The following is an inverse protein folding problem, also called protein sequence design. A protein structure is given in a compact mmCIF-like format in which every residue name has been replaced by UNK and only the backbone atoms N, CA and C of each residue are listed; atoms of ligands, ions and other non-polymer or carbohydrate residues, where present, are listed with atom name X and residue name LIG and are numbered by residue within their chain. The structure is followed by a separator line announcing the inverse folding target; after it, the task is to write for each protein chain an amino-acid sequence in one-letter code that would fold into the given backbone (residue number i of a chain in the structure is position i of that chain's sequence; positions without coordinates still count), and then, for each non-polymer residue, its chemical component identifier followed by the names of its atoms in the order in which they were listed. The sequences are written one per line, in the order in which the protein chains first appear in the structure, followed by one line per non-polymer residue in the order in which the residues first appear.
data_IF_421765927499
#
_entry.id   IF_421765927499
#
_cell.length_a   1.000
_cell.length_b   1.000
_cell.length_c   1.000
_cell.angle_alpha   90.00
_cell.angle_beta   90.00
_cell.angle_gamma   90.00
#
_symmetry.space_group_name_H-M   'P 1'
#
loop_
_entity.id
_entity.type
_entity.pdbx_description
1 polymer ?
#
# COMPACT_ATOMS: atom_id res chain seq x y z
N UNK A 1 -12.01 -18.24 1.91
CA UNK A 1 -10.76 -17.16 1.96
C UNK A 1 -10.10 -16.81 0.56
N UNK A 2 -9.91 -15.75 0.10
CA UNK A 2 -9.43 -15.61 -1.06
C UNK A 2 -7.67 -15.93 -0.40
N UNK A 3 -7.28 -16.26 -2.00
CA UNK A 3 -5.44 -16.94 -1.73
C UNK A 3 -4.84 -15.34 -1.02
N UNK A 4 -5.11 -13.99 -2.03
CA UNK A 4 -4.81 -12.78 -2.27
C UNK A 4 -5.30 -11.39 -2.45
N UNK A 5 -4.90 -10.70 -1.51
CA UNK A 5 -5.80 -9.26 -1.59
C UNK A 5 -4.96 -8.07 -1.92
N UNK A 6 -5.45 -7.24 -2.54
CA UNK A 6 -4.43 -5.86 -2.85
C UNK A 6 -5.73 -5.00 -2.22
N UNK A 7 -5.00 -4.73 -1.43
CA UNK A 7 -5.25 -3.29 -0.70
C UNK A 7 -4.53 -1.82 -1.29
N UNK A 8 -5.32 -0.56 -1.75
CA UNK A 8 -4.92 0.21 -2.00
C UNK A 8 -5.34 1.46 -2.75
N UNK A 9 -4.46 2.48 -3.64
CA UNK A 9 -4.30 3.38 -4.33
C UNK A 9 -4.44 2.97 -5.54
N UNK A 10 -3.92 3.91 -6.48
CA UNK A 10 -3.90 4.00 -7.81
C UNK A 10 -2.27 2.95 -7.92
N UNK A 11 -1.54 2.92 -7.26
CA UNK A 11 -0.54 2.04 -7.57
C UNK A 11 -0.78 0.65 -7.34
N UNK A 12 -1.75 -0.04 -6.34
CA UNK A 12 -2.61 -1.04 -6.25
C UNK A 12 -3.29 -0.98 -7.02
N UNK A 13 -3.90 -0.52 -8.04
CA UNK A 13 -5.06 -0.49 -9.46
C UNK A 13 -3.47 -1.02 -10.69
N UNK A 14 -2.65 -0.25 -10.26
CA UNK A 14 -1.27 -0.72 -11.70
C UNK A 14 -0.71 -2.04 -11.01
N UNK A 15 -0.58 -2.24 -9.95
CA UNK A 15 0.20 -3.68 -9.45
C UNK A 15 -1.30 -4.80 -9.64
N UNK A 16 -1.65 -4.61 -9.77
CA UNK A 16 -3.01 -5.55 -9.74
C UNK A 16 -3.02 -6.43 -11.41
N UNK A 17 -2.59 -5.43 -12.05
CA UNK A 17 -2.57 -6.96 -13.52
C UNK A 17 -0.86 -7.51 -14.01
N UNK A 18 -0.31 -7.33 -12.80
CA UNK A 18 1.10 -8.22 -12.41
C UNK A 18 0.67 -9.17 -11.56
N UNK A 19 -0.02 -9.16 -10.26
CA UNK A 19 -0.14 -10.20 -9.64
C UNK A 19 -1.98 -10.66 -9.50
N UNK A 20 -1.52 -12.01 -10.04
CA UNK A 20 -2.67 -12.96 -9.87
C UNK A 20 -2.66 -14.40 -9.31
N UNK A 21 -3.79 -14.38 -9.08
CA UNK A 21 -5.04 -13.96 -8.61
C UNK A 21 -5.02 -13.53 -7.11
N UNK A 22 -5.29 -12.02 -7.18
CA UNK A 22 -5.85 -11.45 -6.25
C UNK A 22 -6.63 -10.85 -6.36
N UNK A 23 -8.34 -10.50 -5.27
CA UNK A 23 -9.01 -9.55 -5.08
C UNK A 23 -8.47 -8.16 -4.68
N UNK A 24 -8.66 -7.28 -5.20
CA UNK A 24 -8.42 -6.00 -5.31
C UNK A 24 -9.37 -5.18 -4.37
N UNK A 25 -9.38 -4.43 -3.53
CA UNK A 25 -9.87 -3.32 -3.38
C UNK A 25 -9.01 -2.04 -3.03
N UNK A 26 -9.24 -1.57 -4.09
CA UNK A 26 -8.46 -0.54 -4.16
C UNK A 26 -9.20 0.85 -5.14
N UNK A 27 -8.70 1.84 -4.91
CA UNK A 27 -9.59 3.06 -5.74
C UNK A 27 -8.02 4.05 -5.60
N UNK A 28 -8.06 4.56 -7.22
CA UNK A 28 -7.06 5.72 -7.31
C UNK A 28 -7.04 7.06 -7.17
N UNK A 29 -6.11 7.72 -6.25
CA UNK A 29 -6.03 8.74 -5.86
C UNK A 29 -6.99 9.03 -4.45
N UNK A 30 -7.16 7.91 -3.96
CA UNK A 30 -7.59 7.82 -1.89
C UNK A 30 -6.16 7.63 -1.02
N UNK A 31 -6.56 8.64 -0.17
CA UNK A 31 -5.78 8.49 0.86
C UNK A 31 -6.60 7.16 1.81
N UNK A 32 -5.28 7.37 2.91
CA UNK A 32 -5.59 5.97 3.90
C UNK A 32 -6.67 6.27 4.84
N UNK A 33 -7.54 7.19 5.08
CA UNK A 33 -8.79 7.54 5.71
C UNK A 33 -9.70 7.65 4.90
N UNK A 34 -9.61 7.95 3.15
CA UNK A 34 -11.00 7.08 2.24
C UNK A 34 -10.95 6.06 2.30
N UNK A 35 -9.56 5.54 2.04
CA UNK A 35 -9.51 3.72 1.86
C UNK A 35 -10.43 2.93 2.87
N UNK A 36 -9.74 3.64 4.05
CA UNK A 36 -10.87 2.97 5.51
C UNK A 36 -12.40 2.96 5.82
N UNK A 37 -12.57 4.40 5.19
CA UNK A 37 -13.74 4.64 5.68
C UNK A 37 -14.53 3.79 4.55
N UNK A 38 -14.14 3.54 3.65
CA UNK A 38 -15.00 2.63 2.56
C UNK A 38 -14.84 0.98 2.49
N UNK A 39 -13.32 0.76 2.89
CA UNK A 39 -13.19 -0.65 2.85
C UNK A 39 -12.91 -1.19 4.23
N UNK A 40 -12.65 -0.43 5.60
CA UNK A 40 -12.08 -1.14 6.65
C UNK A 40 -13.33 -2.39 6.87
N UNK A 41 -14.30 -1.96 6.76
CA UNK A 41 -15.75 -3.14 7.15
C UNK A 41 -15.68 -4.50 6.45
N UNK A 42 -14.96 -4.70 5.35
CA UNK A 42 -14.64 -5.25 4.56
C UNK A 42 -14.03 -7.16 5.41
N UNK A 43 -14.20 -8.23 5.23
CA UNK A 43 -13.34 -9.24 5.75
C UNK A 43 -11.82 -9.31 5.23
N UNK A 44 -11.12 -9.14 5.77
CA UNK A 44 -9.60 -8.46 5.08
C UNK A 44 -8.54 -10.06 5.73
N UNK A 45 -9.32 -11.39 5.40
CA UNK A 45 -8.36 -11.97 5.22
C UNK A 45 -8.20 -12.66 4.45
N UNK A 46 -6.63 -13.43 4.07
CA UNK A 46 -5.81 -13.97 2.97
C UNK A 46 -4.61 -14.64 3.24
N UNK A 47 -4.28 -15.47 2.43
CA UNK A 47 -3.27 -16.21 3.17
C UNK A 47 -2.08 -14.85 2.73
N UNK A 48 -2.31 -14.17 1.47
CA UNK A 48 -1.49 -12.97 1.19
C UNK A 48 -2.18 -11.69 1.40
N UNK A 49 -1.35 -10.74 1.89
CA UNK A 49 -2.29 -9.74 1.64
C UNK A 49 -1.00 -8.56 1.24
N UNK A 50 -1.70 -7.62 0.25
CA UNK A 50 -0.70 -6.67 -0.07
C UNK A 50 -1.12 -5.43 -0.03
N UNK A 51 -0.39 -4.42 0.68
CA UNK A 51 -0.78 -3.18 0.81
C UNK A 51 0.08 -1.98 -0.08
N UNK A 52 -0.74 -1.09 -0.55
CA UNK A 52 -0.03 0.00 -1.21
C UNK A 52 -0.90 1.30 -0.63
N UNK A 53 -0.69 2.17 0.36
CA UNK A 53 -1.41 3.36 0.73
C UNK A 53 0.04 3.91 1.19
N UNK A 54 -0.72 5.28 1.38
CA UNK A 54 0.15 6.16 1.70
C UNK A 54 0.34 7.75 1.00
N UNK A 55 0.69 6.95 -0.23
CA UNK A 55 1.05 8.16 -1.61
C UNK A 55 0.17 9.28 -1.32
N UNK A 56 -1.37 9.51 -1.47
CA UNK A 56 -2.17 10.25 -1.39
C UNK A 56 -2.14 11.10 0.05
N UNK A 57 -1.51 10.64 1.08
CA UNK A 57 -1.61 11.26 2.20
C UNK A 57 -0.83 12.68 2.54
N UNK A 58 -1.92 13.05 3.49
CA UNK A 58 -1.22 15.13 3.36
C UNK A 58 -1.39 15.54 4.82
N UNK A 59 -0.72 16.18 5.38
CA UNK A 59 -0.83 16.98 6.82
C UNK A 59 -1.83 16.70 7.54
N UNK A 60 -3.02 16.72 6.84
CA UNK A 60 -4.26 16.57 7.77
C UNK A 60 -4.31 15.00 7.72
N UNK A 61 -4.06 13.97 7.23
CA UNK A 61 -4.39 12.66 7.48
C UNK A 61 -3.57 12.03 8.51
N UNK A 62 -4.12 11.54 9.65
CA UNK A 62 -3.50 10.63 10.74
C UNK A 62 -2.87 9.61 10.31
N UNK A 63 -1.97 9.48 9.52
CA UNK A 63 -1.28 8.64 8.28
C UNK A 63 -1.53 7.19 9.57
N UNK A 64 -0.40 7.82 10.71
CA UNK A 64 0.15 6.37 11.58
C UNK A 64 -1.11 5.79 12.24
N UNK A 65 -2.27 6.61 12.61
CA UNK A 65 -3.50 5.85 13.31
C UNK A 65 -4.32 5.18 12.20
N UNK A 66 -4.08 5.73 11.06
CA UNK A 66 -4.87 4.87 10.15
C UNK A 66 -4.41 3.57 9.51
N UNK A 67 -3.31 3.49 9.55
CA UNK A 67 -2.85 2.38 9.04
C UNK A 67 -2.63 0.92 9.90
N UNK A 68 -2.61 1.82 11.42
CA UNK A 68 -2.33 0.78 12.33
C UNK A 68 -3.77 0.28 12.68
N UNK A 69 -4.66 1.30 12.48
CA UNK A 69 -6.29 0.59 12.39
C UNK A 69 -6.59 -0.77 11.08
N UNK A 70 -5.87 -0.13 9.99
CA UNK A 70 -6.09 -0.88 8.74
C UNK A 70 -4.90 -2.26 9.27
N UNK A 71 -3.83 -2.55 9.72
CA UNK A 71 -3.39 -3.51 9.56
C UNK A 71 -3.65 -4.71 11.28
N UNK A 72 -4.51 -3.82 12.02
CA UNK A 72 -4.86 -4.90 12.73
C UNK A 72 -5.92 -5.32 12.30
N UNK A 73 -6.62 -5.10 11.45
CA UNK A 73 -7.63 -5.56 10.87
C UNK A 73 -7.62 -6.53 10.14
N UNK A 74 -6.43 -6.94 9.33
CA UNK A 74 -5.64 -8.14 8.82
C UNK A 74 -5.29 -9.52 9.42
N UNK A 75 -5.70 -10.30 8.84
CA UNK A 75 -5.68 -11.42 9.11
C UNK A 75 -4.64 -12.44 7.83
N UNK A 76 -3.47 -12.67 8.30
CA UNK A 76 -3.09 -13.47 7.19
C UNK A 76 -1.75 -13.60 7.43
N UNK A 77 -1.59 -15.17 6.74
CA UNK A 77 0.18 -15.50 6.57
C UNK A 77 1.22 -14.65 6.28
N UNK A 78 1.06 -13.79 5.09
CA UNK A 78 2.40 -12.80 4.80
C UNK A 78 1.28 -11.21 4.73
N UNK A 79 2.57 -10.56 5.17
CA UNK A 79 1.65 -9.18 4.51
C UNK A 79 2.79 -8.54 3.77
N UNK A 80 2.57 -7.60 2.97
CA UNK A 80 3.42 -7.21 1.79
C UNK A 80 2.99 -5.56 2.03
N UNK A 81 4.29 -4.17 2.11
CA UNK A 81 3.96 -3.23 1.93
C UNK A 81 4.80 -2.81 0.94
N UNK A 82 3.98 -2.23 0.24
CA UNK A 82 4.41 -1.26 -1.29
C UNK A 82 5.03 -0.03 -0.48
N UNK A 83 6.08 0.53 -0.84
CA UNK A 83 6.64 1.39 -0.06
C UNK A 83 6.64 2.63 -0.84
N UNK A 84 5.54 4.00 -0.56
CA UNK A 84 5.12 5.16 -1.30
C UNK A 84 7.11 5.80 -1.66
N UNK A 85 7.06 6.49 -2.85
CA UNK A 85 7.84 7.71 -3.00
C UNK A 85 7.69 8.43 -3.51
N UNK A 86 8.52 9.31 -3.34
CA UNK A 86 8.34 10.68 -4.27
C UNK A 86 7.37 11.80 -3.40
N UNK A 87 7.41 13.24 -3.54
CA UNK A 87 6.91 13.77 -2.97
C UNK A 87 5.71 14.40 -3.76
N UNK A 88 4.82 14.99 -3.34
CA UNK A 88 3.39 15.90 -3.46
C UNK A 88 4.10 17.28 -2.97
N UNK A 89 4.22 17.92 -3.25
CA UNK A 89 4.68 19.29 -2.87
C UNK A 89 3.62 19.90 -1.75
N UNK A 90 2.45 19.79 -2.48
CA UNK A 90 0.67 20.41 -2.10
C UNK A 90 0.62 19.65 -1.09
N UNK A 91 1.30 18.22 -0.78
CA UNK A 91 0.37 17.53 0.77
C UNK A 91 0.76 18.29 1.80
N UNK A 92 2.01 18.74 1.81
CA UNK A 92 2.15 19.27 3.41
C UNK A 92 2.95 18.06 4.55
N UNK A 93 3.22 17.08 3.73
CA UNK A 93 3.62 15.32 4.32
C UNK A 93 4.50 14.97 3.78
N UNK A 94 5.73 15.12 4.07
CA UNK A 94 6.75 14.58 3.49
C UNK A 94 6.82 12.92 3.40
N UNK A 95 7.56 12.45 2.39
CA UNK A 95 6.90 11.20 1.80
C UNK A 95 8.22 10.36 2.81
N UNK A 96 8.96 10.56 3.35
CA UNK A 96 10.08 9.91 4.19
C UNK A 96 9.52 9.74 5.80
N UNK A 97 8.07 10.95 6.32
CA UNK A 97 7.33 10.45 7.55
C UNK A 97 6.65 9.15 7.00
N UNK A 98 5.93 8.85 5.73
CA UNK A 98 4.90 8.22 5.17
C UNK A 98 5.66 6.82 5.56
N UNK A 99 6.86 6.56 4.41
CA UNK A 99 7.64 5.41 4.97
C UNK A 99 8.19 5.25 6.10
N UNK A 100 8.60 5.65 7.08
CA UNK A 100 8.97 6.06 8.29
C UNK A 100 7.56 5.26 8.73
N UNK A 101 6.67 5.54 8.88
CA UNK A 101 5.56 4.85 9.63
C UNK A 101 5.23 3.50 8.94
N UNK A 102 5.24 3.18 7.62
CA UNK A 102 5.47 2.11 7.42
C UNK A 102 6.31 0.73 7.65
N UNK A 103 7.70 1.34 7.73
CA UNK A 103 8.27 0.55 8.37
C UNK A 103 8.44 -0.23 9.74
N UNK A 104 7.95 1.26 10.55
CA UNK A 104 7.67 0.98 12.13
C UNK A 104 6.53 -0.19 12.21
N UNK A 105 5.45 0.03 11.26
CA UNK A 105 3.99 -0.91 11.54
C UNK A 105 4.49 -2.71 11.01
N UNK A 106 5.33 -2.50 9.72
CA UNK A 106 6.14 -3.64 9.46
C UNK A 106 6.97 -4.05 10.12
N UNK A 107 7.57 -3.34 10.77
CA UNK A 107 8.89 -4.27 11.35
C UNK A 107 7.89 -4.71 12.92
N UNK A 108 6.94 -4.14 13.60
CA UNK A 108 6.12 -4.45 14.62
C UNK A 108 5.55 -5.87 14.26
N UNK A 109 4.89 -6.61 13.34
CA UNK A 109 4.69 -7.49 12.71
C UNK A 109 5.04 -8.41 11.68
N UNK A 110 6.18 -8.01 11.43
CA UNK A 110 7.51 -9.05 10.37
C UNK A 110 7.22 -9.14 9.05
N UNK A 111 6.06 -7.91 8.82
CA UNK A 111 5.61 -8.09 7.65
C UNK A 111 7.13 -7.53 6.48
N UNK A 112 6.60 -7.91 5.44
CA UNK A 112 7.99 -7.76 4.26
C UNK A 112 7.30 -5.83 3.90
N UNK A 113 8.51 -5.22 3.38
CA UNK A 113 8.61 -3.84 2.87
C UNK A 113 9.25 -4.04 1.59
N UNK A 114 8.51 -3.96 0.14
CA UNK A 114 9.00 -3.60 -0.73
C UNK A 114 9.40 -2.38 -1.33
N UNK A 115 10.17 -1.93 -2.11
CA UNK A 115 10.45 -0.42 -2.17
C UNK A 115 10.15 -0.24 -3.96
N UNK A 116 9.82 0.78 -3.93
CA UNK A 116 9.51 0.85 -5.64
C UNK A 116 10.75 1.30 -6.47
N UNK A 117 11.38 0.94 -7.29
CA UNK A 117 12.84 1.31 -7.57
C UNK A 117 12.65 1.96 -8.94
N UNK A 118 11.68 1.71 -9.58
CA UNK A 118 11.68 2.19 -10.99
C UNK A 118 10.51 2.58 -11.33
N UNK A 119 10.56 3.85 -11.42
CA UNK A 119 9.35 4.94 -11.71
C UNK A 119 9.34 5.97 -12.85
N UNK A 120 7.72 6.18 -13.51
CA UNK A 120 7.52 7.28 -14.31
C UNK A 120 8.05 8.71 -14.18
N UNK A 121 8.14 9.24 -15.03
CA UNK A 121 8.28 10.92 -15.00
C UNK A 121 7.86 11.48 -13.67
N UNK A 122 7.20 10.68 -13.06
CA UNK A 122 6.19 11.74 -11.82
C UNK A 122 6.83 11.45 -10.83
N UNK A 123 7.62 10.14 -11.32
CA UNK A 123 8.70 9.88 -9.81
C UNK A 123 8.05 9.43 -8.95
N UNK A 124 6.65 9.15 -9.00
CA UNK A 124 5.41 8.41 -7.91
C UNK A 124 5.27 6.96 -8.37
N UNK A 125 4.73 6.70 -9.41
CA UNK A 125 4.17 5.44 -9.93
C UNK A 125 5.09 5.12 -10.71
N UNK A 126 5.35 3.56 -10.35
CA UNK A 126 5.94 2.72 -10.64
C UNK A 126 5.96 2.50 -12.45
N UNK A 127 7.01 3.07 -13.11
CA UNK A 127 6.93 1.95 -14.40
C UNK A 127 6.17 0.68 -14.76
N UNK A 128 6.32 0.20 -16.12
CA UNK A 128 5.82 -0.70 -16.21
C UNK A 128 6.96 -1.96 -15.54
N UNK A 129 7.92 -2.35 -15.93
CA UNK A 129 9.17 -2.45 -15.17
C UNK A 129 9.48 -2.22 -13.43
N UNK A 130 8.89 -1.36 -13.11
CA UNK A 130 8.23 -1.08 -11.83
C UNK A 130 7.62 -2.07 -11.18
N UNK A 131 6.25 -2.11 -11.69
CA UNK A 131 5.23 -3.13 -11.87
C UNK A 131 5.51 -4.87 -11.32
N UNK A 132 6.37 -4.79 -12.60
CA UNK A 132 6.98 -6.52 -12.31
C UNK A 132 8.02 -6.72 -11.39
N UNK A 133 8.49 -5.99 -11.13
CA UNK A 133 9.73 -6.20 -9.75
C UNK A 133 9.14 -5.99 -8.92
N UNK A 134 7.80 -5.08 -8.51
CA UNK A 134 7.17 -5.37 -6.99
C UNK A 134 6.31 -7.03 -6.95
N UNK A 135 6.05 -7.13 -8.02
CA UNK A 135 5.02 -8.35 -8.17
C UNK A 135 6.13 -9.95 -8.14
N UNK A 136 7.40 -9.15 -8.68
CA UNK A 136 8.51 -10.62 -8.05
C UNK A 136 8.51 -10.45 -6.53
N UNK A 137 8.93 -9.59 -5.99
CA UNK A 137 8.93 -9.81 -4.57
C UNK A 137 8.22 -10.23 -3.52
N UNK A 138 6.96 -10.49 -4.68
CA UNK A 138 5.44 -11.19 -3.76
C UNK A 138 5.68 -12.56 -4.08
N UNK A 139 5.75 -13.72 -3.07
CA UNK A 139 5.89 -14.65 -2.88
C UNK A 139 4.85 -15.53 -2.69
#
# INVERSE_FOLDING_TARGET
MPACLLLGDSIAVGLYHQVAPCESLSKSGWNTWQWNRDYLKHDLTADTVIISLGSNDHKYIKTQAELERLRDKITASRVYWVLPRGNNPKSGLPIEEVQRIIKVIAALHGDTVIPIVRVQSDGIHPSWEGYKQIAKAIK
#
